data_IF_624939744559
#
_entry.id   IF_624939744559
#
_cell.length_a   1.000
_cell.length_b   1.000
_cell.length_c   1.000
_cell.angle_alpha   90.00
_cell.angle_beta   90.00
_cell.angle_gamma   90.00
#
_symmetry.space_group_name_H-M   'P 1'
#
loop_
_entity.id
_entity.type
_entity.pdbx_description
1 polymer ?
#
# COMPACT_ATOMS: atom_id res chain seq x y z
N UNK A 1 19.54 20.57 16.91
CA UNK A 1 18.48 20.73 17.20
C UNK A 1 18.16 22.41 16.97
N UNK A 2 17.38 22.67 15.71
CA UNK A 2 17.10 23.76 15.09
C UNK A 2 15.84 24.15 16.00
N UNK A 3 16.17 25.01 16.49
CA UNK A 3 14.77 25.25 16.89
C UNK A 3 13.70 26.23 15.78
N UNK A 4 12.41 25.24 15.67
CA UNK A 4 11.72 26.27 14.88
C UNK A 4 11.04 26.93 15.78
N UNK A 5 11.79 28.56 15.35
CA UNK A 5 10.69 29.94 15.74
C UNK A 5 9.39 29.76 15.11
N UNK A 6 8.36 29.48 16.71
CA UNK A 6 6.96 29.87 15.43
C UNK A 6 7.22 31.09 15.12
N UNK A 7 6.60 31.25 13.60
CA UNK A 7 6.03 32.43 12.88
C UNK A 7 5.34 33.51 13.58
N UNK A 8 5.81 34.73 13.64
CA UNK A 8 5.75 35.57 14.60
C UNK A 8 4.05 36.21 14.36
N UNK A 9 3.89 36.19 12.99
CA UNK A 9 2.26 35.95 12.88
C UNK A 9 1.41 34.96 12.77
N UNK A 10 1.69 33.52 13.20
CA UNK A 10 0.53 32.70 13.59
C UNK A 10 0.62 32.52 15.41
N UNK A 11 2.18 33.41 16.05
CA UNK A 11 2.17 33.10 17.58
C UNK A 11 0.89 34.20 17.55
N UNK A 12 0.92 35.54 17.19
CA UNK A 12 -0.07 36.86 17.20
C UNK A 12 -1.41 36.59 16.81
N UNK A 13 -1.26 35.73 15.75
CA UNK A 13 -3.15 34.87 15.34
C UNK A 13 -3.57 34.34 16.59
N UNK A 14 -2.57 33.42 16.87
CA UNK A 14 -3.20 32.52 18.24
C UNK A 14 -3.43 33.00 19.23
N UNK A 15 -2.93 34.24 19.97
CA UNK A 15 -2.87 34.92 20.89
C UNK A 15 -3.92 35.60 21.01
N UNK A 16 -4.71 36.55 19.54
CA UNK A 16 -5.22 37.13 19.73
C UNK A 16 -7.18 36.78 19.32
N UNK A 17 -7.12 35.03 19.14
CA UNK A 17 -7.86 34.30 19.22
C UNK A 17 -8.11 34.03 20.52
N UNK A 18 -7.39 33.80 21.11
CA UNK A 18 -6.90 32.97 23.21
C UNK A 18 -7.96 34.39 23.53
N UNK A 19 -7.10 35.65 23.33
CA UNK A 19 -7.50 36.51 24.22
C UNK A 19 -9.71 36.71 23.88
N UNK A 20 -9.66 37.19 22.38
CA UNK A 20 -11.33 37.19 22.20
C UNK A 20 -11.97 35.78 23.35
N UNK A 21 -11.55 34.71 23.41
CA UNK A 21 -12.48 33.70 24.18
C UNK A 21 -11.91 33.96 25.31
N UNK A 22 -11.60 34.49 26.06
CA UNK A 22 -11.10 34.76 27.39
C UNK A 22 -11.82 36.39 27.44
N UNK A 23 -11.85 36.95 27.06
CA UNK A 23 -12.66 38.14 27.16
C UNK A 23 -14.41 37.85 27.03
N UNK A 24 -14.95 36.93 26.43
CA UNK A 24 -16.02 36.79 25.83
C UNK A 24 -16.39 35.73 27.23
N UNK A 25 -15.45 34.67 27.85
CA UNK A 25 -15.66 33.81 29.07
C UNK A 25 -16.02 34.63 30.18
N UNK A 26 -15.15 35.82 30.25
CA UNK A 26 -15.17 36.83 31.11
C UNK A 26 -16.59 37.74 31.21
N UNK A 27 -16.95 37.99 30.33
CA UNK A 27 -18.25 38.74 30.07
C UNK A 27 -19.37 38.10 30.39
N UNK A 28 -19.85 36.92 30.22
CA UNK A 28 -20.33 36.17 30.78
C UNK A 28 -20.58 35.47 32.28
N UNK A 29 -19.61 35.64 32.40
CA UNK A 29 -18.89 35.45 34.19
C UNK A 29 -20.02 36.87 34.90
N UNK A 30 -19.44 37.74 33.95
CA UNK A 30 -19.70 39.47 35.08
C UNK A 30 -21.34 39.78 34.99
N UNK A 31 -21.59 39.26 33.92
CA UNK A 31 -23.59 39.45 33.43
C UNK A 31 -24.25 38.02 34.51
N UNK A 32 -23.42 37.19 34.28
CA UNK A 32 -23.98 36.31 35.49
C UNK A 32 -23.82 36.51 36.97
N UNK A 33 -23.01 36.91 37.32
CA UNK A 33 -22.57 37.86 38.91
C UNK A 33 -23.86 38.52 39.09
N UNK A 34 -23.97 39.62 37.92
CA UNK A 34 -25.19 40.73 38.13
C UNK A 34 -26.29 40.48 38.68
N UNK A 35 -26.99 38.72 38.25
CA UNK A 35 -28.23 38.04 37.84
C UNK A 35 -28.85 38.10 36.51
N UNK A 36 -28.06 38.28 35.62
CA UNK A 36 -29.07 39.03 34.53
C UNK A 36 -29.05 37.24 33.71
N UNK A 37 -29.82 36.54 33.40
CA UNK A 37 -29.99 35.36 32.50
C UNK A 37 -28.75 34.45 31.39
N UNK A 38 -28.20 33.90 31.52
CA UNK A 38 -27.09 34.03 30.34
C UNK A 38 -27.74 32.39 29.76
N UNK A 39 -28.37 32.10 29.84
CA UNK A 39 -28.80 31.17 29.39
C UNK A 39 -28.97 31.09 27.36
N UNK A 40 -29.51 32.19 27.08
CA UNK A 40 -29.72 32.36 26.02
C UNK A 40 -28.92 32.72 25.36
N UNK A 41 -27.59 33.11 25.67
CA UNK A 41 -26.17 33.85 25.21
C UNK A 41 -25.71 32.68 25.17
N UNK A 42 -25.36 31.07 26.29
CA UNK A 42 -24.71 30.08 26.60
C UNK A 42 -25.22 29.02 24.97
N UNK A 43 -26.92 29.44 24.90
CA UNK A 43 -27.48 28.39 23.54
C UNK A 43 -26.79 29.16 21.77
N UNK A 44 -26.96 30.02 22.39
CA UNK A 44 -26.20 31.24 20.84
C UNK A 44 -24.92 30.43 20.60
N UNK A 45 -23.98 30.62 21.85
CA UNK A 45 -22.52 30.64 22.07
C UNK A 45 -22.58 28.43 21.68
N UNK A 46 -23.15 28.08 22.02
CA UNK A 46 -23.05 26.18 21.75
C UNK A 46 -23.23 25.81 20.58
N UNK A 47 -24.49 26.55 20.01
CA UNK A 47 -24.77 26.42 17.93
C UNK A 47 -23.40 27.27 17.77
N UNK A 48 -22.96 28.25 17.96
CA UNK A 48 -21.78 28.83 17.06
C UNK A 48 -20.57 28.01 16.89
N UNK A 49 -20.72 27.22 18.70
CA UNK A 49 -19.30 26.49 18.40
C UNK A 49 -19.65 24.38 17.61
N UNK A 50 -20.73 24.23 17.79
CA UNK A 50 -21.58 23.63 16.91
C UNK A 50 -20.99 23.56 15.35
N UNK A 51 -21.47 25.14 14.93
CA UNK A 51 -21.30 25.38 13.34
C UNK A 51 -19.49 25.46 13.45
N UNK A 52 -18.82 25.74 14.21
CA UNK A 52 -17.21 25.97 14.31
C UNK A 52 -16.70 24.85 14.07
N UNK A 53 -16.75 23.44 14.88
CA UNK A 53 -16.61 22.46 14.99
C UNK A 53 -16.81 21.72 13.91
N UNK A 54 -18.10 21.49 12.74
CA UNK A 54 -18.13 21.14 11.71
C UNK A 54 -17.65 21.60 10.63
N UNK A 55 -17.35 22.91 10.78
CA UNK A 55 -16.26 23.44 9.65
C UNK A 55 -15.25 22.98 9.85
N UNK A 56 -14.36 22.78 10.98
CA UNK A 56 -13.18 22.05 11.11
C UNK A 56 -12.75 20.81 11.17
N UNK A 57 -14.17 20.08 11.25
CA UNK A 57 -14.04 18.26 11.37
C UNK A 57 -12.84 17.87 10.54
N UNK A 58 -13.01 18.23 9.15
CA UNK A 58 -11.77 17.38 8.42
C UNK A 58 -10.33 17.71 9.04
N UNK A 59 -10.31 19.01 9.58
CA UNK A 59 -8.87 18.63 9.91
C UNK A 59 -8.68 18.30 11.15
N UNK A 60 -9.43 18.16 11.93
CA UNK A 60 -9.34 17.72 13.22
C UNK A 60 -9.41 16.33 13.43
N UNK A 61 -10.11 15.55 11.85
CA UNK A 61 -10.05 13.90 11.35
C UNK A 61 -8.45 13.72 11.23
N UNK A 62 -7.58 14.73 10.08
CA UNK A 62 -6.29 14.57 9.89
C UNK A 62 -5.42 14.35 10.82
N UNK A 63 -5.92 15.50 11.98
CA UNK A 63 -4.90 15.45 13.61
C UNK A 63 -5.01 14.27 13.57
N UNK A 64 -5.99 13.74 13.88
CA UNK A 64 -6.41 12.12 14.64
C UNK A 64 -5.77 11.14 14.15
N UNK A 65 -6.01 11.57 12.87
CA UNK A 65 -5.49 10.13 11.75
C UNK A 65 -4.09 10.17 11.98
N UNK A 66 -3.53 11.59 12.14
CA UNK A 66 -2.14 11.38 12.38
C UNK A 66 -0.94 10.62 13.82
N UNK A 67 -2.25 10.77 14.59
CA UNK A 67 -1.70 10.59 15.94
C UNK A 67 -1.96 8.98 15.98
N UNK A 68 -3.12 8.96 15.38
CA UNK A 68 -3.23 7.35 15.12
C UNK A 68 -2.13 6.63 14.48
N UNK A 69 -1.65 6.72 13.29
CA UNK A 69 -0.46 6.39 12.74
C UNK A 69 0.64 6.48 13.33
N UNK A 70 0.94 7.84 14.37
CA UNK A 70 2.27 7.82 14.80
C UNK A 70 2.27 6.54 16.00
N UNK A 71 1.39 6.06 17.06
CA UNK A 71 0.99 5.44 17.63
C UNK A 71 0.95 3.72 17.33
N UNK A 72 -0.24 3.38 16.59
CA UNK A 72 -0.27 2.30 16.19
C UNK A 72 0.51 1.63 14.88
N UNK A 73 1.10 3.00 14.17
CA UNK A 73 2.35 2.35 13.12
C UNK A 73 1.66 1.25 12.05
N UNK A 74 0.91 1.54 11.35
CA UNK A 74 0.59 1.02 10.43
C UNK A 74 1.69 0.70 9.10
N UNK A 75 2.40 1.73 9.11
CA UNK A 75 3.58 1.81 8.60
C UNK A 75 4.78 3.32 9.08
N UNK A 76 6.12 2.90 8.63
CA UNK A 76 7.05 3.65 9.25
C UNK A 76 7.59 4.73 7.81
N UNK A 77 8.06 5.48 8.10
CA UNK A 77 8.96 5.78 7.37
C UNK A 77 10.19 5.31 6.84
N UNK A 78 10.57 5.26 5.36
CA UNK A 78 11.30 4.74 4.60
C UNK A 78 10.28 3.29 4.16
N UNK A 79 9.50 3.00 4.18
CA UNK A 79 8.55 1.69 3.83
C UNK A 79 7.82 2.18 2.94
N UNK A 80 7.75 1.28 1.67
CA UNK A 80 6.93 1.53 0.59
C UNK A 80 5.32 1.36 0.60
N UNK A 81 4.31 1.86 0.06
CA UNK A 81 2.78 1.87 0.81
C UNK A 81 2.25 2.08 -0.22
N UNK A 82 0.98 1.13 -0.53
CA UNK A 82 0.13 2.00 -1.30
C UNK A 82 -1.24 2.09 -0.62
N UNK A 83 -1.89 2.95 -0.80
CA UNK A 83 -2.77 3.72 -0.28
C UNK A 83 -3.36 5.17 -1.37
N UNK A 84 -4.78 5.46 -0.84
CA UNK A 84 -5.93 6.10 -1.61
C UNK A 84 -5.18 5.98 -2.97
N UNK A 85 -5.19 5.52 -3.70
CA UNK A 85 -4.51 5.41 -5.63
C UNK A 85 -3.21 5.44 -5.79
N UNK A 86 -2.44 5.67 -4.43
CA UNK A 86 -0.57 5.98 -4.61
C UNK A 86 0.08 5.20 -3.97
N UNK A 87 0.98 5.15 -4.42
CA UNK A 87 2.03 3.97 -4.61
C UNK A 87 3.64 4.88 -4.16
N UNK A 88 4.21 4.54 -3.16
CA UNK A 88 5.56 5.00 -3.08
C UNK A 88 5.88 5.17 -1.80
N UNK A 89 7.71 5.22 -1.19
CA UNK A 89 8.35 5.15 0.02
C UNK A 89 7.73 6.61 0.57
N UNK A 90 7.30 6.36 2.04
CA UNK A 90 7.01 7.05 3.35
C UNK A 90 8.27 7.89 3.25
N UNK A 91 8.14 8.96 3.13
CA UNK A 91 9.60 10.24 3.61
C UNK A 91 8.71 11.19 5.02
N UNK A 92 7.79 11.07 4.68
CA UNK A 92 7.69 11.95 6.14
C UNK A 92 6.33 11.82 6.68
N UNK A 93 5.93 11.61 8.08
CA UNK A 93 5.07 11.84 8.23
C UNK A 93 4.19 12.90 8.84
N UNK A 94 3.76 13.67 8.82
CA UNK A 94 3.36 15.23 9.41
C UNK A 94 2.31 15.16 10.36
N UNK A 95 1.62 16.59 10.91
CA UNK A 95 0.48 16.46 11.88
C UNK A 95 -0.64 16.09 11.60
N UNK A 96 -0.92 16.76 9.96
CA UNK A 96 -1.96 16.42 9.15
C UNK A 96 -1.56 15.45 7.95
N UNK A 97 -0.60 15.43 7.52
CA UNK A 97 -0.43 14.61 6.49
C UNK A 97 0.80 13.58 6.29
N UNK A 98 0.40 12.37 5.73
CA UNK A 98 1.54 12.36 5.40
C UNK A 98 2.34 12.23 3.74
N UNK A 99 3.79 12.31 3.55
CA UNK A 99 4.23 12.15 2.40
C UNK A 99 5.23 11.07 2.08
N UNK A 100 4.43 11.19 0.49
CA UNK A 100 5.24 9.99 0.10
C UNK A 100 6.01 10.13 -0.94
N UNK A 101 6.95 9.25 -1.63
CA UNK A 101 7.64 9.48 -2.74
C UNK A 101 7.23 8.53 -3.42
N UNK A 102 7.17 8.54 -4.52
CA UNK A 102 6.61 7.91 -5.84
C UNK A 102 8.02 7.51 -6.67
N UNK A 103 8.02 5.96 -7.00
CA UNK A 103 9.32 5.33 -7.99
C UNK A 103 9.97 6.54 -9.48
N UNK A 104 8.72 7.35 -10.07
CA UNK A 104 9.11 8.61 -10.82
C UNK A 104 9.48 9.90 -9.80
N UNK A 105 9.97 9.75 -8.42
CA UNK A 105 10.68 10.62 -7.95
C UNK A 105 9.74 12.12 -7.74
N UNK A 106 7.81 11.71 -8.06
CA UNK A 106 7.02 12.50 -7.45
C UNK A 106 6.82 12.78 -5.88
N UNK A 107 6.66 13.86 -5.30
CA UNK A 107 6.05 14.17 -4.25
C UNK A 107 4.27 13.99 -4.33
N UNK A 108 4.18 12.96 -3.33
CA UNK A 108 2.14 12.84 -3.22
C UNK A 108 1.87 13.54 -1.35
N UNK A 109 1.17 14.47 -1.47
CA UNK A 109 0.56 14.62 -0.06
C UNK A 109 -0.51 13.73 0.29
N UNK A 110 -0.56 13.04 1.67
CA UNK A 110 -2.00 12.47 1.77
C UNK A 110 -2.30 12.98 2.96
N UNK A 111 -3.80 12.90 2.96
CA UNK A 111 -4.20 13.70 4.37
C UNK A 111 -4.11 12.38 5.47
N UNK A 112 -3.90 12.32 6.55
CA UNK A 112 -4.02 11.72 7.42
C UNK A 112 -5.14 10.69 8.19
N UNK A 113 -6.44 11.76 7.44
CA UNK A 113 -7.47 10.90 7.94
C UNK A 113 -8.36 9.87 7.02
N UNK A 114 -7.55 10.08 5.79
CA UNK A 114 -7.92 9.05 4.65
C UNK A 114 -6.91 7.59 4.95
N UNK A 115 -6.07 7.84 5.44
CA UNK A 115 -5.03 6.93 5.93
C UNK A 115 -5.36 6.36 6.91
N UNK A 116 -5.74 6.28 7.91
CA UNK A 116 -6.10 6.01 9.17
C UNK A 116 -7.40 5.59 8.84
N UNK A 117 -7.70 5.55 8.66
CA UNK A 117 -9.51 4.89 8.04
C UNK A 117 -9.26 4.31 6.90
N UNK A 118 -8.44 3.97 5.66
CA UNK A 118 -8.81 3.11 4.45
C UNK A 118 -7.73 2.06 4.33
N UNK A 119 -8.00 1.40 3.41
CA UNK A 119 -6.89 0.33 3.32
C UNK A 119 -5.58 0.54 2.97
N UNK A 120 -4.11 0.09 3.86
CA UNK A 120 -3.47 0.36 3.35
C UNK A 120 -2.33 -1.12 2.65
N UNK A 121 -1.33 -0.87 2.00
CA UNK A 121 -1.08 -2.03 1.09
C UNK A 121 0.75 -1.67 1.67
N UNK A 122 1.21 -2.23 2.59
CA UNK A 122 2.67 -2.36 3.21
C UNK A 122 3.57 -3.29 2.33
N UNK A 123 4.06 -2.97 1.47
CA UNK A 123 4.75 -3.50 0.73
C UNK A 123 6.52 -4.15 1.39
N UNK A 124 6.93 -3.20 2.36
CA UNK A 124 8.32 -3.30 2.82
C UNK A 124 8.14 -3.72 4.07
N UNK A 125 6.64 -4.47 4.96
CA UNK A 125 6.54 -4.46 5.94
C UNK A 125 7.14 -6.04 6.30
N UNK A 126 6.57 -7.22 5.46
CA UNK A 126 7.32 -8.39 5.64
C UNK A 126 8.20 -8.81 4.79
N UNK A 127 9.27 -9.57 5.17
CA UNK A 127 10.45 -9.72 4.83
C UNK A 127 10.84 -10.74 3.53
N UNK A 128 9.49 -11.30 3.52
CA UNK A 128 9.61 -12.00 2.19
C UNK A 128 8.17 -11.92 0.98
N UNK A 129 8.47 -11.64 -0.09
CA UNK A 129 7.28 -11.12 -1.10
C UNK A 129 7.55 -12.28 -2.07
N UNK A 130 5.84 -13.15 -2.73
CA UNK A 130 5.75 -14.25 -3.61
C UNK A 130 5.69 -13.34 -4.81
N UNK A 131 7.17 -13.71 -6.02
CA UNK A 131 6.87 -13.07 -7.56
C UNK A 131 5.54 -13.60 -7.94
N UNK A 132 5.54 -13.51 -9.01
CA UNK A 132 4.62 -14.28 -9.56
C UNK A 132 4.41 -14.25 -11.41
N UNK A 133 5.00 -15.25 -12.29
CA UNK A 133 5.11 -15.15 -13.35
C UNK A 133 4.15 -15.87 -14.23
N UNK A 134 3.49 -15.32 -15.56
CA UNK A 134 2.19 -15.57 -16.51
C UNK A 134 3.04 -15.89 -17.50
N UNK A 135 3.65 -17.60 -17.72
CA UNK A 135 4.44 -17.48 -19.17
C UNK A 135 3.28 -18.48 -20.16
N UNK A 136 3.07 -17.70 -21.43
CA UNK A 136 2.47 -18.58 -22.23
C UNK A 136 2.95 -19.48 -23.30
N UNK A 137 2.89 -20.62 -23.28
CA UNK A 137 2.95 -21.89 -24.35
C UNK A 137 2.17 -22.05 -25.43
N UNK A 138 2.68 -22.91 -26.41
CA UNK A 138 2.01 -23.18 -27.46
C UNK A 138 0.86 -24.06 -27.08
N UNK A 139 0.04 -24.49 -27.99
CA UNK A 139 -0.76 -25.82 -27.79
C UNK A 139 0.40 -26.47 -28.26
N UNK A 140 -0.13 -27.98 -27.43
CA UNK A 140 0.92 -29.36 -28.21
C UNK A 140 2.17 -29.37 -27.51
N UNK A 141 2.79 -28.00 -26.79
CA UNK A 141 3.94 -28.66 -25.70
C UNK A 141 3.96 -29.44 -24.48
N UNK A 142 4.89 -30.30 -23.79
CA UNK A 142 4.80 -30.81 -23.06
C UNK A 142 4.68 -30.30 -21.59
N UNK A 143 3.06 -30.29 -21.29
CA UNK A 143 3.25 -28.96 -19.86
C UNK A 143 3.88 -29.84 -18.60
N UNK A 144 3.74 -31.22 -18.48
CA UNK A 144 4.76 -32.00 -17.65
C UNK A 144 6.00 -31.33 -17.63
N UNK A 145 6.67 -31.73 -18.82
CA UNK A 145 8.17 -31.18 -18.35
C UNK A 145 8.09 -29.85 -18.58
N UNK A 146 7.37 -28.80 -19.22
CA UNK A 146 7.72 -27.19 -18.99
C UNK A 146 7.29 -27.05 -17.78
N UNK A 147 6.38 -27.60 -16.68
CA UNK A 147 6.39 -27.18 -15.54
C UNK A 147 7.65 -27.39 -14.57
N UNK A 148 8.22 -29.02 -15.01
CA UNK A 148 9.63 -29.49 -14.22
C UNK A 148 11.12 -28.63 -14.80
N UNK A 149 10.95 -28.03 -16.41
CA UNK A 149 12.41 -27.16 -16.56
C UNK A 149 11.84 -25.66 -15.49
N UNK A 150 10.99 -25.43 -15.47
CA UNK A 150 10.41 -24.23 -14.88
C UNK A 150 10.93 -23.94 -13.40
N UNK A 151 10.30 -25.16 -12.74
CA UNK A 151 10.50 -25.25 -11.10
C UNK A 151 12.30 -25.76 -11.00
N UNK A 152 13.04 -26.34 -12.28
CA UNK A 152 14.51 -26.44 -11.78
C UNK A 152 15.04 -24.94 -11.97
N UNK A 153 14.52 -24.23 -13.09
CA UNK A 153 14.98 -22.71 -13.55
C UNK A 153 15.19 -22.23 -11.93
N UNK A 154 13.51 -21.96 -11.43
CA UNK A 154 13.24 -21.28 -10.54
C UNK A 154 14.17 -21.72 -9.13
N UNK A 155 14.12 -22.93 -8.67
CA UNK A 155 15.20 -23.56 -7.85
C UNK A 155 16.59 -23.35 -8.10
N UNK A 156 17.15 -22.89 -9.10
CA UNK A 156 18.58 -22.71 -9.45
C UNK A 156 19.28 -21.52 -8.99
N UNK A 157 18.07 -20.32 -9.26
CA UNK A 157 18.15 -18.99 -8.68
C UNK A 157 18.72 -19.00 -6.79
N UNK A 158 19.35 -18.52 -6.16
CA UNK A 158 19.68 -18.38 -5.18
C UNK A 158 18.97 -17.00 -4.22
N UNK A 159 18.34 -16.40 -4.81
CA UNK A 159 17.10 -15.70 -3.97
C UNK A 159 16.27 -16.19 -4.07
N UNK A 160 15.36 -17.22 -4.56
CA UNK A 160 14.45 -18.46 -4.52
C UNK A 160 14.45 -18.89 -3.29
N UNK A 161 13.90 -18.47 -1.94
CA UNK A 161 13.83 -18.87 -0.42
C UNK A 161 13.43 -20.36 -0.29
N UNK A 162 14.85 -21.43 -0.02
CA UNK A 162 14.45 -22.67 0.43
C UNK A 162 13.65 -22.95 1.58
N UNK A 163 13.68 -22.31 2.39
CA UNK A 163 12.73 -21.97 3.79
C UNK A 163 11.90 -20.89 3.77
N UNK A 164 10.73 -21.30 4.24
CA UNK A 164 10.33 -19.73 5.11
C UNK A 164 10.86 -19.53 6.44
N UNK A 165 11.90 -18.78 6.71
CA UNK A 165 12.55 -18.39 7.95
C UNK A 165 11.12 -17.62 8.47
N UNK A 166 10.88 -18.02 9.57
CA UNK A 166 9.56 -18.23 10.69
C UNK A 166 9.81 -16.47 10.25
N UNK A 167 9.12 -16.20 9.56
CA UNK A 167 8.12 -14.91 9.78
C UNK A 167 7.50 -14.85 10.70
N UNK A 168 7.93 -14.51 12.42
CA UNK A 168 7.08 -14.65 13.57
C UNK A 168 5.87 -14.82 13.67
N UNK A 169 5.07 -14.27 13.23
CA UNK A 169 3.33 -14.48 13.00
C UNK A 169 3.56 -15.95 11.70
N UNK A 170 3.27 -17.33 12.31
CA UNK A 170 2.92 -17.96 12.04
C UNK A 170 1.39 -17.86 11.35
N UNK A 171 1.15 -17.30 10.45
CA UNK A 171 0.17 -17.70 9.15
C UNK A 171 -0.35 -18.63 9.67
N UNK A 172 -1.53 -18.77 10.00
CA UNK A 172 -2.11 -19.97 10.06
C UNK A 172 -2.77 -19.97 9.04
N UNK A 173 -1.76 -20.03 7.61
CA UNK A 173 -2.66 -20.92 6.20
C UNK A 173 -3.11 -22.20 6.34
N UNK A 174 -4.14 -22.10 6.42
CA UNK A 174 -4.72 -23.77 6.75
C UNK A 174 -3.90 -24.87 5.87
N UNK A 175 -3.61 -26.35 5.91
CA UNK A 175 -3.04 -27.02 5.34
C UNK A 175 -3.84 -27.19 3.81
N UNK A 176 -4.47 -26.35 3.45
CA UNK A 176 -5.07 -26.62 1.96
C UNK A 176 -4.91 -25.89 0.83
N UNK A 177 -3.15 -25.40 1.08
CA UNK A 177 -2.01 -25.62 -0.39
C UNK A 177 -1.36 -26.87 0.30
N UNK A 178 -0.78 -27.38 -1.15
CA UNK A 178 0.12 -28.60 -1.22
C UNK A 178 1.54 -27.83 -0.35
N UNK A 179 2.15 -29.01 -0.22
CA UNK A 179 3.56 -28.80 0.77
C UNK A 179 4.43 -28.03 -0.32
N UNK A 180 4.35 -28.17 -2.00
CA UNK A 180 5.08 -27.75 -2.59
C UNK A 180 5.00 -26.27 -3.00
N UNK A 181 3.85 -25.44 -2.33
CA UNK A 181 3.77 -24.06 -2.41
C UNK A 181 4.37 -23.23 -1.32
N UNK A 182 5.78 -23.72 -1.25
CA UNK A 182 6.64 -23.31 0.38
C UNK A 182 7.68 -22.47 -0.28
N UNK A 183 8.67 -23.16 -1.30
CA UNK A 183 9.33 -22.21 -1.67
C UNK A 183 9.13 -21.91 -3.57
N UNK A 184 8.68 -22.74 -4.40
CA UNK A 184 8.32 -22.91 -6.01
C UNK A 184 7.35 -23.68 -6.29
N UNK A 185 6.02 -22.76 -6.94
CA UNK A 185 5.45 -23.79 -7.65
C UNK A 185 5.19 -23.50 -9.35
N UNK A 186 4.51 -24.25 -9.75
CA UNK A 186 4.32 -24.19 -10.96
C UNK A 186 3.17 -25.10 -11.39
N UNK A 187 2.40 -24.36 -12.33
CA UNK A 187 0.78 -25.03 -12.01
C UNK A 187 0.09 -24.14 -13.80
N UNK A 188 -1.14 -25.32 -14.25
CA UNK A 188 -0.98 -24.89 -15.64
C UNK A 188 -2.18 -23.82 -15.16
N UNK A 189 -2.45 -23.06 -15.38
CA UNK A 189 -3.11 -21.57 -14.78
C UNK A 189 -4.34 -21.39 -15.58
N UNK A 190 -4.33 -21.78 -17.06
CA UNK A 190 -5.24 -21.25 -17.89
C UNK A 190 -5.10 -21.77 -19.40
N UNK A 191 -6.03 -21.99 -20.03
CA UNK A 191 -6.48 -22.44 -21.24
C UNK A 191 -7.02 -21.50 -22.00
N UNK A 192 -6.10 -20.20 -22.51
CA UNK A 192 -6.77 -19.65 -23.73
C UNK A 192 -6.68 -19.35 -25.21
N UNK A 193 -6.96 -19.25 -25.85
CA UNK A 193 -7.60 -18.83 -26.87
C UNK A 193 -6.20 -19.27 -28.09
N UNK A 194 -5.14 -18.80 -27.82
CA UNK A 194 -3.99 -19.12 -28.80
C UNK A 194 -2.97 -19.68 -28.11
N UNK A 195 -3.11 -19.60 -26.74
CA UNK A 195 -1.91 -20.48 -25.86
C UNK A 195 -2.65 -21.41 -24.45
N UNK A 196 -1.91 -22.30 -23.73
CA UNK A 196 -1.72 -22.71 -22.12
C UNK A 196 -0.84 -21.25 -21.59
N UNK A 197 -1.32 -21.15 -20.49
CA UNK A 197 -0.75 -20.21 -19.72
C UNK A 197 -0.49 -20.63 -18.29
N UNK A 198 0.83 -21.09 -17.76
CA UNK A 198 1.92 -21.45 -17.32
C UNK A 198 1.80 -20.69 -15.91
N UNK A 199 1.41 -20.39 -14.71
CA UNK A 199 2.02 -19.65 -13.54
C UNK A 199 2.88 -20.47 -12.74
N UNK A 200 4.02 -19.66 -12.94
CA UNK A 200 5.08 -20.00 -11.41
C UNK A 200 4.85 -18.92 -10.37
N UNK A 201 5.61 -19.14 -9.67
CA UNK A 201 5.54 -18.96 -8.34
C UNK A 201 7.01 -18.98 -7.62
N UNK A 202 7.35 -17.71 -6.86
CA UNK A 202 8.54 -18.19 -6.39
C UNK A 202 8.68 -17.29 -4.93
N UNK A 203 9.11 -17.54 -3.64
CA UNK A 203 9.41 -16.54 -2.66
C UNK A 203 10.75 -16.02 -2.69
N UNK A 204 10.29 -15.22 -2.36
CA UNK A 204 11.81 -13.99 -2.40
C UNK A 204 12.44 -13.48 -1.06
N UNK A 205 13.27 -12.63 -1.06
CA UNK A 205 13.35 -11.54 -0.13
C UNK A 205 12.58 -10.19 -0.71
N UNK A 206 11.77 -9.44 0.08
CA UNK A 206 11.31 -8.20 -0.53
C UNK A 206 12.62 -7.35 -0.94
N UNK A 207 13.64 -7.14 -0.83
CA UNK A 207 14.91 -6.06 -1.46
C UNK A 207 14.95 -6.90 -2.32
N UNK A 208 14.81 -8.45 -3.19
CA UNK A 208 15.25 -8.87 -4.12
C UNK A 208 14.03 -9.29 -5.13
N UNK A 209 12.69 -8.54 -4.72
CA UNK A 209 11.69 -8.91 -5.64
C UNK A 209 11.33 -8.74 -7.14
N UNK A 210 12.00 -7.52 -7.08
CA UNK A 210 12.09 -6.89 -8.44
C UNK A 210 13.32 -7.26 -9.12
N UNK A 211 14.20 -7.68 -8.76
CA UNK A 211 15.38 -8.26 -9.34
C UNK A 211 15.29 -9.54 -9.78
N UNK A 212 14.60 -10.14 -8.92
CA UNK A 212 14.42 -11.46 -9.26
C UNK A 212 13.55 -11.54 -10.48
N UNK A 213 12.37 -10.70 -10.39
CA UNK A 213 11.51 -10.50 -11.16
C UNK A 213 11.60 -10.26 -13.07
N UNK A 214 12.39 -9.52 -12.97
CA UNK A 214 12.81 -9.40 -14.66
C UNK A 214 14.16 -10.23 -15.01
N UNK A 215 15.04 -10.76 -13.91
CA UNK A 215 16.26 -11.61 -14.24
C UNK A 215 15.13 -13.05 -14.56
N UNK A 216 14.07 -13.39 -14.16
CA UNK A 216 13.97 -14.78 -14.54
C UNK A 216 12.72 -14.76 -15.66
N UNK A 217 12.26 -13.02 -16.04
CA UNK A 217 11.70 -13.31 -17.33
C UNK A 217 12.82 -13.27 -18.17
N UNK A 218 13.46 -12.52 -18.39
CA UNK A 218 14.72 -12.57 -19.41
C UNK A 218 15.42 -14.61 -19.18
N UNK A 219 15.39 -14.81 -18.68
CA UNK A 219 15.54 -16.53 -18.28
C UNK A 219 14.26 -17.15 -19.22
N UNK A 220 13.30 -16.73 -18.81
CA UNK A 220 12.48 -17.96 -19.72
C UNK A 220 12.64 -17.65 -20.87
N UNK A 221 12.58 -16.12 -21.20
CA UNK A 221 12.18 -16.14 -22.54
C UNK A 221 13.76 -16.83 -23.43
N UNK A 222 14.49 -16.87 -22.83
CA UNK A 222 16.14 -17.54 -23.27
C UNK A 222 15.91 -18.66 -23.00
N UNK A 223 15.81 -19.52 -22.18
CA UNK A 223 16.19 -20.73 -21.84
C UNK A 223 15.03 -21.63 -22.48
N UNK A 224 13.63 -21.45 -22.43
CA UNK A 224 12.47 -22.16 -22.31
C UNK A 224 12.52 -22.55 -23.78
N UNK A 225 13.22 -21.99 -25.23
CA UNK A 225 13.13 -22.05 -26.23
C UNK A 225 14.02 -23.07 -26.35
N UNK A 226 15.18 -23.22 -26.12
CA UNK A 226 16.54 -24.02 -25.91
C UNK A 226 15.73 -25.80 -25.26
N UNK A 227 15.10 -25.80 -24.87
CA UNK A 227 14.09 -27.02 -24.13
C UNK A 227 13.23 -27.27 -25.19
N UNK A 228 12.79 -26.60 -26.28
CA UNK A 228 12.11 -27.09 -27.30
C UNK A 228 10.47 -26.42 -26.85
N UNK A 229 10.47 -25.51 -26.06
CA UNK A 229 9.55 -25.19 -25.74
C UNK A 229 8.98 -23.94 -26.90
N UNK A 230 8.16 -23.65 -27.34
CA UNK A 230 7.10 -22.06 -27.83
C UNK A 230 6.53 -21.03 -27.00
N UNK A 231 6.67 -19.75 -27.50
CA UNK A 231 6.15 -19.01 -27.10
C UNK A 231 4.99 -18.68 -28.66
N UNK A 232 3.70 -18.86 -28.26
CA UNK A 232 2.59 -18.80 -29.73
C UNK A 232 2.79 -17.48 -29.72
N UNK A 233 2.19 -17.10 -30.89
CA UNK A 233 1.85 -15.89 -31.89
C UNK A 233 -0.01 -15.75 -31.51
N UNK A 234 -0.71 -15.35 -31.34
CA UNK A 234 -1.99 -15.22 -32.21
C UNK A 234 -2.40 -16.34 -33.15
N UNK A 235 -3.41 -17.43 -32.91
CA UNK A 235 -3.63 -18.00 -33.85
C UNK A 235 -4.98 -17.93 -34.54
N UNK A 236 -5.38 -18.30 -35.46
CA UNK A 236 -6.39 -18.14 -36.01
C UNK A 236 -6.30 -19.29 -37.08
N UNK A 237 -7.57 -20.51 -36.94
CA UNK A 237 -8.92 -21.29 -37.88
C UNK A 237 -8.83 -20.70 -39.19
N UNK A 238 -8.51 -21.03 -40.04
CA UNK A 238 -9.42 -20.58 -41.38
C UNK A 238 -9.70 -21.78 -42.21
N UNK A 239 -10.69 -21.84 -42.47
CA UNK A 239 -11.38 -22.70 -43.13
C UNK A 239 -12.02 -22.37 -44.77
N UNK A 240 -11.09 -22.73 -45.87
CA UNK A 240 -10.95 -22.34 -47.05
C UNK A 240 -11.86 -23.58 -47.56
N UNK A 241 -12.81 -23.08 -47.80
CA UNK A 241 -13.98 -24.11 -48.57
C UNK A 241 -13.90 -23.41 -50.43
N UNK A 242 -13.38 -24.50 -51.30
CA UNK A 242 -13.48 -24.37 -52.82
C UNK A 242 -14.18 -24.34 -52.84
N UNK A 243 -15.06 -23.22 -53.87
CA UNK A 243 -16.04 -23.61 -54.32
C UNK A 243 -15.94 -24.17 -55.74
#
# INVERSE_FOLDING_TARGET
>A
MTRRRVDASLATFILSMLRIVLYFILIIIVIGIIGINTSSFLALFASAGVAIGMALSGTLQNFAGGVLILLLKPYRVGEYIEAQGFSGTVKEIQIFHTIINTPDNKLIIIPNGGLSTGSINNWSRETQRRVSWNISLAYGDDVARAKKVILEMLNSDPRVATTHENSGTRAVIPDILPQADRNAAVFLDQLGDSAIVIQARAWTRTSDYWGLYYDMNERFYTELPKHGFHFPFPQLDVHLNQA
#
